data_IF_355475602734
#
_entry.id   IF_355475602734
#
_cell.length_a   1.000
_cell.length_b   1.000
_cell.length_c   1.000
_cell.angle_alpha   90.00
_cell.angle_beta   90.00
_cell.angle_gamma   90.00
#
_symmetry.space_group_name_H-M   'P 1'
#
loop_
_entity.id
_entity.type
_entity.pdbx_description
1 polymer ?
#
# COMPACT_ATOMS: atom_id res chain seq x y z
N UNK A 1 4.35 1.89 11.41
CA UNK A 1 2.90 1.91 11.40
C UNK A 1 2.62 1.60 13.17
N UNK A 2 1.38 2.28 13.50
CA UNK A 2 1.08 2.35 15.02
C UNK A 2 -0.18 1.43 14.57
N UNK A 3 -0.56 0.80 15.77
CA UNK A 3 -1.63 -0.07 15.48
C UNK A 3 -2.54 -0.67 16.77
N UNK A 4 -2.22 0.40 17.97
CA UNK A 4 -2.87 0.48 19.46
C UNK A 4 -3.98 0.96 19.05
N UNK A 5 -4.88 1.32 18.28
CA UNK A 5 -6.01 1.68 18.10
C UNK A 5 -7.11 0.54 17.34
N UNK A 6 -6.09 -0.35 16.84
CA UNK A 6 -7.23 -1.97 16.03
C UNK A 6 -7.29 -2.81 16.72
N UNK A 7 -8.26 -3.19 17.45
CA UNK A 7 -8.74 -4.25 18.42
C UNK A 7 -8.00 -5.85 17.41
N UNK A 8 -7.57 -6.83 17.78
CA UNK A 8 -7.65 -8.20 17.67
C UNK A 8 -6.47 -8.28 16.41
N UNK A 9 -5.50 -7.14 16.14
CA UNK A 9 -4.65 -7.29 15.67
C UNK A 9 -3.69 -8.33 15.67
N UNK A 10 -3.53 -9.24 14.66
CA UNK A 10 -2.26 -10.78 14.38
C UNK A 10 -1.46 -10.77 13.45
N UNK A 11 -0.98 -11.92 14.13
CA UNK A 11 0.46 -11.76 13.38
C UNK A 11 0.38 -12.86 11.83
N UNK A 12 0.37 -12.04 10.74
CA UNK A 12 0.18 -12.82 9.70
C UNK A 12 -1.15 -11.63 8.72
N UNK A 13 -1.87 -10.74 9.47
CA UNK A 13 -2.85 -9.84 9.04
C UNK A 13 -2.71 -9.30 7.10
N UNK A 14 -3.35 -9.46 6.79
CA UNK A 14 -2.97 -8.70 5.37
C UNK A 14 -3.47 -7.21 5.86
N UNK A 15 -2.54 -6.15 5.39
CA UNK A 15 -2.01 -5.00 4.87
C UNK A 15 -2.20 -4.71 3.81
N UNK A 16 -2.41 -3.42 2.87
CA UNK A 16 -2.67 -2.72 1.59
C UNK A 16 -2.06 -1.49 2.10
N UNK A 17 -0.64 -1.55 1.22
CA UNK A 17 0.18 -0.19 1.22
C UNK A 17 -0.56 1.04 0.18
N UNK A 18 -0.87 0.63 -0.91
CA UNK A 18 -1.60 0.62 -2.21
C UNK A 18 -2.78 -0.01 -2.67
N UNK A 19 -3.73 0.46 -2.50
CA UNK A 19 -4.84 -0.01 -3.10
C UNK A 19 -6.39 0.09 -2.03
N UNK A 20 -7.20 -0.96 -2.20
CA UNK A 20 -8.52 -0.51 -1.28
C UNK A 20 -8.54 -1.95 -0.93
N UNK A 21 -8.98 -2.15 0.39
CA UNK A 21 -9.33 -2.85 1.58
C UNK A 21 -10.57 -2.16 2.20
N UNK A 22 -11.50 -3.49 1.78
CA UNK A 22 -13.12 -2.76 2.29
C UNK A 22 -13.13 -1.33 1.69
N UNK A 23 -13.77 -0.43 2.70
CA UNK A 23 -14.19 0.88 2.16
C UNK A 23 -13.42 1.86 1.98
N UNK A 24 -11.76 1.49 2.92
CA UNK A 24 -10.74 2.42 2.63
C UNK A 24 -10.10 2.16 1.42
N UNK A 25 -9.46 3.45 0.72
CA UNK A 25 -8.09 3.25 -0.09
C UNK A 25 -6.99 4.28 -0.49
N UNK A 26 -6.61 3.83 -0.81
CA UNK A 26 -4.71 4.60 -0.64
C UNK A 26 -4.76 4.47 -2.35
N UNK A 27 -4.94 5.25 -2.76
CA UNK A 27 -4.78 5.52 -4.60
C UNK A 27 -3.05 5.95 -4.50
N UNK A 28 -2.84 5.10 -5.94
CA UNK A 28 -1.71 5.54 -6.26
C UNK A 28 -0.63 7.34 -6.10
N UNK A 29 -2.14 8.00 -6.98
CA UNK A 29 -1.92 9.25 -6.79
C UNK A 29 -1.48 10.14 -5.71
N UNK A 30 -2.20 9.73 -4.20
CA UNK A 30 -1.92 10.19 -2.92
C UNK A 30 -0.20 9.57 -2.62
N UNK A 31 -0.20 8.86 -3.18
CA UNK A 31 1.67 8.01 -2.78
C UNK A 31 2.18 9.28 -3.14
N UNK A 32 1.96 9.16 -4.84
CA UNK A 32 2.95 9.64 -5.28
C UNK A 32 2.38 11.64 -5.35
N UNK A 33 1.93 12.42 -4.70
CA UNK A 33 1.85 13.36 -4.17
C UNK A 33 1.91 13.84 -2.98
N UNK A 34 2.10 12.80 -1.97
CA UNK A 34 3.12 13.02 -0.76
C UNK A 34 4.71 12.54 -1.38
N UNK A 35 4.87 11.65 -2.27
CA UNK A 35 6.33 12.03 -2.50
C UNK A 35 6.92 13.25 -3.74
N UNK A 36 5.69 14.13 -3.82
CA UNK A 36 6.45 15.07 -4.67
C UNK A 36 6.72 14.79 -6.46
N UNK A 37 6.09 13.44 -6.79
CA UNK A 37 6.12 13.02 -7.71
C UNK A 37 5.05 12.41 -8.76
N UNK A 38 5.12 11.18 -9.65
CA UNK A 38 3.89 11.25 -10.35
C UNK A 38 3.60 9.77 -9.89
N UNK A 39 2.56 9.00 -10.61
CA UNK A 39 2.28 7.50 -10.29
C UNK A 39 3.00 7.02 -10.93
N UNK A 40 3.65 6.76 -12.05
CA UNK A 40 4.67 6.31 -12.96
C UNK A 40 5.97 6.04 -12.09
N UNK A 41 6.46 6.88 -11.54
CA UNK A 41 7.75 6.76 -10.62
C UNK A 41 6.95 5.81 -9.08
N UNK A 42 5.76 5.90 -8.27
CA UNK A 42 5.57 5.10 -7.69
C UNK A 42 5.67 3.69 -8.02
N UNK A 43 4.90 2.91 -9.19
CA UNK A 43 4.79 1.75 -9.72
C UNK A 43 5.86 1.33 -10.34
N UNK A 44 6.34 2.42 -11.01
CA UNK A 44 8.21 2.04 -10.87
C UNK A 44 9.29 1.28 -10.46
N UNK A 45 8.83 2.07 -9.09
CA UNK A 45 9.82 1.57 -7.88
C UNK A 45 9.73 0.39 -7.21
N UNK A 46 8.58 0.22 -7.55
CA UNK A 46 8.33 -1.38 -6.67
C UNK A 46 9.10 -2.09 -7.37
N UNK A 47 10.26 -2.17 -6.99
CA UNK A 47 11.55 -3.46 -7.62
C UNK A 47 11.36 -4.91 -7.45
N UNK A 48 12.01 -5.36 -8.17
CA UNK A 48 11.71 -7.11 -8.09
C UNK A 48 12.05 -7.83 -7.13
N UNK A 49 12.18 -7.75 -5.98
CA UNK A 49 12.05 -8.26 -4.88
C UNK A 49 10.23 -8.59 -4.24
N UNK A 50 9.73 -7.02 -4.95
CA UNK A 50 7.93 -7.60 -4.46
C UNK A 50 7.47 -8.92 -5.59
N UNK A 51 7.25 -9.52 -4.71
CA UNK A 51 6.59 -10.61 -6.04
C UNK A 51 5.52 -10.37 -6.87
N UNK A 52 5.15 -10.45 -7.70
CA UNK A 52 3.80 -9.91 -8.68
C UNK A 52 2.82 -11.05 -8.92
N UNK A 53 2.18 -11.24 -8.36
CA UNK A 53 1.10 -12.08 -8.52
C UNK A 53 -0.46 -11.77 -9.70
N UNK A 54 -0.79 -12.64 -10.40
CA UNK A 54 -1.47 -12.54 -11.39
C UNK A 54 -3.17 -12.81 -11.09
N UNK A 55 -4.37 -12.40 -10.87
CA UNK A 55 -5.24 -13.01 -10.79
C UNK A 55 -6.24 -13.16 -12.27
#
# INVERSE_FOLDING_TARGET
>A
IDVNNIDNVQVGDEVVLMGRQGDAEIPCAELAEKAGTITWDITTRIGARVRRVFV
#
